data_IF_650026493584
#
_entry.id   IF_650026493584
#
_cell.length_a   1.000
_cell.length_b   1.000
_cell.length_c   1.000
_cell.angle_alpha   90.00
_cell.angle_beta   90.00
_cell.angle_gamma   90.00
#
_symmetry.space_group_name_H-M   'P 1'
#
loop_
_entity.id
_entity.type
_entity.pdbx_description
1 polymer ?
#
# COMPACT_ATOMS: atom_id res chain seq x y z
N UNK A 1 4.59 3.72 26.66
CA UNK A 1 5.67 4.66 25.13
C UNK A 1 5.81 3.46 24.49
N UNK A 2 5.42 3.07 23.66
CA UNK A 2 5.70 2.26 22.57
C UNK A 2 6.82 2.79 21.13
N UNK A 3 7.76 2.41 21.12
CA UNK A 3 8.95 2.73 20.03
C UNK A 3 8.88 2.31 18.56
N UNK A 4 8.47 2.87 17.79
CA UNK A 4 9.02 2.37 16.55
C UNK A 4 10.64 1.50 16.64
N UNK A 5 10.54 0.19 16.18
CA UNK A 5 11.83 -0.54 15.82
C UNK A 5 11.96 -1.09 14.21
N UNK A 6 12.09 -0.92 13.43
CA UNK A 6 13.55 -1.62 12.80
C UNK A 6 12.98 -2.39 11.90
N UNK A 7 12.47 -2.53 10.77
CA UNK A 7 12.59 -3.79 9.71
C UNK A 7 13.52 -4.37 9.50
N UNK A 8 13.53 -5.44 9.99
CA UNK A 8 14.30 -6.93 9.38
C UNK A 8 13.60 -7.98 8.80
N UNK A 9 14.06 -8.29 7.59
CA UNK A 9 12.72 -9.26 6.83
C UNK A 9 13.79 -10.50 7.30
N UNK A 10 12.79 -11.77 7.27
CA UNK A 10 13.35 -12.68 7.31
C UNK A 10 12.79 -13.30 6.18
N UNK A 11 13.38 -14.48 5.50
CA UNK A 11 13.21 -15.41 4.16
C UNK A 11 11.97 -16.15 4.35
N UNK A 12 10.80 -15.67 4.17
CA UNK A 12 9.81 -16.05 3.96
C UNK A 12 8.56 -15.23 3.94
N UNK A 13 8.00 -14.90 2.78
CA UNK A 13 7.41 -12.98 2.88
C UNK A 13 6.28 -12.66 3.85
N UNK A 14 6.82 -11.96 4.38
CA UNK A 14 5.99 -11.68 5.66
C UNK A 14 4.27 -11.79 5.56
N UNK A 15 3.85 -11.82 6.46
CA UNK A 15 2.18 -12.02 6.69
C UNK A 15 1.98 -10.85 5.67
N UNK A 16 2.35 -9.58 5.66
CA UNK A 16 2.18 -8.50 4.80
C UNK A 16 1.98 -8.50 3.62
N UNK A 17 2.76 -9.37 2.83
CA UNK A 17 3.02 -9.73 1.38
C UNK A 17 2.65 -11.29 1.09
N UNK A 18 1.90 -12.13 2.12
CA UNK A 18 0.81 -13.16 1.90
C UNK A 18 -0.40 -12.88 1.54
N UNK A 19 -0.72 -12.82 0.14
CA UNK A 19 -1.84 -13.28 -0.51
C UNK A 19 -3.00 -13.84 0.50
N UNK A 20 -2.32 -15.42 0.91
CA UNK A 20 -2.83 -16.31 1.01
C UNK A 20 -3.44 -15.37 2.82
N UNK A 21 -3.13 -14.82 3.45
CA UNK A 21 -3.26 -14.42 4.22
C UNK A 21 -3.71 -12.74 4.37
N UNK A 22 -3.52 -12.02 3.88
CA UNK A 22 -4.10 -10.99 3.57
C UNK A 22 -5.06 -10.49 1.79
N UNK A 23 -6.77 -10.87 2.33
CA UNK A 23 -7.39 -10.97 1.12
C UNK A 23 -7.86 -9.37 0.32
N UNK A 24 -6.99 -8.42 0.67
CA UNK A 24 -7.01 -6.98 0.30
C UNK A 24 -6.19 -6.77 -1.00
N UNK A 25 -4.87 -8.11 -0.81
CA UNK A 25 -3.96 -7.92 -1.67
C UNK A 25 -4.61 -8.44 -3.22
N UNK A 26 -4.23 -7.51 -4.05
CA UNK A 26 -4.71 -7.54 -5.46
C UNK A 26 -5.81 -6.88 -5.56
N UNK A 27 -6.73 -5.98 -4.76
CA UNK A 27 -8.28 -5.57 -4.85
C UNK A 27 -7.45 -3.91 -5.24
N UNK A 28 -8.30 -3.08 -5.64
CA UNK A 28 -8.11 -1.68 -6.15
C UNK A 28 -8.53 -1.03 -5.23
N UNK A 29 -7.93 0.05 -5.71
CA UNK A 29 -8.39 1.29 -4.91
C UNK A 29 -8.02 2.80 -5.63
N UNK A 30 -8.98 3.86 -5.41
CA UNK A 30 -8.80 5.15 -6.11
C UNK A 30 -8.09 5.81 -5.34
N UNK A 31 -6.52 6.49 -5.91
CA UNK A 31 -5.70 7.92 -4.99
C UNK A 31 -6.07 8.76 -6.43
N UNK A 32 -6.67 9.60 -5.24
CA UNK A 32 -7.19 11.09 -5.82
C UNK A 32 -5.75 11.92 -5.89
N UNK A 33 -4.58 12.48 -5.06
CA UNK A 33 -3.69 12.30 -4.44
C UNK A 33 -2.44 12.16 -4.21
N UNK A 34 -1.16 12.14 -4.77
CA UNK A 34 -0.23 11.99 -4.23
C UNK A 34 0.81 13.07 -3.40
N UNK A 35 1.10 13.15 -2.27
CA UNK A 35 1.86 13.84 -1.57
C UNK A 35 3.25 13.73 -2.41
N UNK A 36 4.62 14.79 -2.38
CA UNK A 36 5.59 14.91 -3.03
C UNK A 36 6.63 13.75 -2.40
N UNK A 37 6.27 13.11 -1.05
CA UNK A 37 6.96 12.25 -0.74
C UNK A 37 6.49 10.57 -1.54
N UNK A 38 5.36 10.30 -2.28
CA UNK A 38 4.98 8.92 -2.33
C UNK A 38 4.07 8.38 -1.82
N UNK A 39 3.45 9.48 -0.92
CA UNK A 39 2.10 8.70 -0.29
C UNK A 39 0.84 9.45 -0.21
N UNK A 40 0.05 8.87 -0.12
CA UNK A 40 -1.47 9.45 0.17
C UNK A 40 -2.39 9.00 0.73
N UNK A 41 -3.22 9.08 0.94
CA UNK A 41 -4.60 9.23 1.77
C UNK A 41 -5.58 8.90 0.75
N UNK A 42 -6.09 7.57 1.16
CA UNK A 42 -7.58 6.98 0.89
C UNK A 42 -8.40 6.45 1.30
N UNK A 43 -10.01 6.42 0.56
CA UNK A 43 -10.73 6.07 1.39
C UNK A 43 -10.84 4.17 0.80
N UNK A 44 -10.90 3.42 1.83
CA UNK A 44 -10.90 1.93 1.84
C UNK A 44 -11.55 1.03 2.82
N UNK A 45 -12.34 0.20 1.84
CA UNK A 45 -13.59 -0.38 3.04
C UNK A 45 -13.90 0.23 4.35
N UNK A 46 -14.27 1.32 3.93
CA UNK A 46 -14.91 2.52 5.14
C UNK A 46 -14.22 2.99 6.28
N UNK A 47 -13.12 2.79 6.12
CA UNK A 47 -11.94 3.81 6.66
C UNK A 47 -10.95 4.34 5.62
N UNK A 48 -10.31 5.31 6.64
CA UNK A 48 -9.33 5.99 5.93
C UNK A 48 -7.70 5.40 6.09
N UNK A 49 -7.35 5.06 5.12
CA UNK A 49 -5.60 4.31 4.85
C UNK A 49 -5.08 5.46 4.51
N UNK A 50 -3.52 4.91 5.12
CA UNK A 50 -2.15 5.68 4.39
C UNK A 50 -2.05 4.89 3.21
N UNK A 51 -1.80 5.26 2.32
CA UNK A 51 -1.10 4.59 1.21
C UNK A 51 -0.14 5.01 0.49
N UNK A 52 1.23 3.94 0.05
CA UNK A 52 2.45 4.26 -0.35
C UNK A 52 2.64 3.88 -1.74
N UNK A 53 3.30 4.68 -2.62
CA UNK A 53 3.71 3.82 -3.84
C UNK A 53 4.67 2.82 -3.42
N UNK A 54 4.89 1.60 -4.37
CA UNK A 54 5.89 0.21 -4.50
C UNK A 54 6.29 0.46 -5.45
N UNK A 55 6.31 1.66 -6.89
CA UNK A 55 6.66 1.28 -7.76
C UNK A 55 8.13 2.31 -7.50
N UNK A 56 8.97 2.34 -8.61
CA UNK A 56 9.70 3.09 -8.81
C UNK A 56 9.07 4.91 -9.04
N UNK A 57 10.24 6.06 -9.18
CA UNK A 57 9.46 7.49 -10.08
C UNK A 57 8.03 7.67 -9.06
N UNK A 58 7.52 9.11 -9.81
CA UNK A 58 6.73 9.83 -9.38
C UNK A 58 5.51 9.16 -9.62
N UNK A 59 4.90 8.85 -8.69
CA UNK A 59 3.13 8.33 -8.92
C UNK A 59 2.36 9.47 -9.30
N UNK A 60 0.82 8.72 -9.97
CA UNK A 60 0.08 9.50 -10.80
C UNK A 60 -0.82 8.92 -10.18
N UNK A 61 -1.89 9.71 -9.63
CA UNK A 61 -2.85 9.71 -9.58
C UNK A 61 -3.96 8.70 -10.07
N UNK A 62 -4.88 8.09 -9.59
CA UNK A 62 -5.87 7.21 -10.16
C UNK A 62 -5.80 5.73 -9.84
N UNK A 63 -6.39 4.59 -10.52
CA UNK A 63 -6.97 3.22 -9.92
C UNK A 63 -5.29 2.83 -9.65
N UNK A 64 -5.39 2.20 -8.80
CA UNK A 64 -3.86 1.35 -7.97
C UNK A 64 -3.89 0.24 -6.88
N UNK A 65 -3.69 -0.78 -7.40
CA UNK A 65 -3.82 -1.73 -6.99
C UNK A 65 -3.21 -2.15 -5.76
N UNK A 66 -3.48 -2.60 -4.76
CA UNK A 66 -3.06 -3.02 -3.61
C UNK A 66 -1.90 -4.35 -3.54
N UNK A 67 -0.93 -3.97 -3.57
CA UNK A 67 0.49 -5.27 -3.76
C UNK A 67 1.20 -5.83 -2.39
N UNK A 68 0.63 -5.02 -1.04
CA UNK A 68 1.17 -5.72 -0.15
C UNK A 68 0.15 -4.67 1.05
N UNK A 69 0.16 -5.00 2.34
CA UNK A 69 -0.21 -4.16 3.67
C UNK A 69 0.27 -4.55 4.41
N UNK A 70 0.71 -3.21 5.21
CA UNK A 70 1.53 -3.24 6.54
C UNK A 70 0.71 -2.45 7.62
N UNK A 71 0.42 -3.42 8.78
CA UNK A 71 -0.49 -2.23 9.44
C UNK A 71 -1.81 -1.51 8.57
N UNK A 72 -1.75 -0.17 9.29
CA UNK A 72 -2.65 0.53 8.29
C UNK A 72 -2.27 1.60 6.96
N UNK A 73 -1.01 0.46 6.36
CA UNK A 73 -0.68 1.43 5.54
C UNK A 73 -0.80 0.25 4.09
N UNK A 74 -1.11 1.12 2.86
CA UNK A 74 -1.41 0.16 2.06
C UNK A 74 -0.49 0.46 0.98
N UNK A 75 0.44 -0.90 0.45
CA UNK A 75 1.60 -0.13 -0.67
C UNK A 75 0.80 -0.87 -1.47
N UNK A 76 0.77 0.13 -2.80
CA UNK A 76 0.12 0.30 -4.22
C UNK A 76 0.74 0.10 -5.53
N UNK A 77 0.47 -0.48 -6.48
CA UNK A 77 1.74 0.14 -7.68
C UNK A 77 0.03 0.50 -8.81
N UNK A 78 0.25 1.78 -9.50
CA UNK A 78 -0.82 1.64 -10.76
C UNK A 78 -1.37 0.22 -11.43
N UNK A 79 -2.67 0.42 -11.45
CA UNK A 79 -3.41 -0.76 -12.24
C UNK A 79 -3.04 -0.74 -13.49
N UNK A 80 -2.68 -1.67 -14.35
CA UNK A 80 -2.32 -1.88 -15.58
C UNK A 80 -3.55 -1.66 -16.57
N UNK A 81 -3.72 -0.35 -16.92
CA UNK A 81 -5.03 -0.05 -17.76
C UNK A 81 -5.73 1.55 -17.50
N UNK A 82 -4.51 2.23 -17.23
CA UNK A 82 -4.98 3.61 -17.73
C UNK A 82 -4.16 4.50 -18.52
#
# INVERSE_FOLDING_TARGET
AWHFKRFRAPTTAPVEANRDANLDIGQTLEVAQWQPDGTARASYRGALWSVRHAGGGAPQPGEQVIVAVQGNVLSVRPAAGA
#
